data_IF_166449347015
#
_entry.id   IF_166449347015
#
_cell.length_a   1.000
_cell.length_b   1.000
_cell.length_c   1.000
_cell.angle_alpha   90.00
_cell.angle_beta   90.00
_cell.angle_gamma   90.00
#
_symmetry.space_group_name_H-M   'P 1'
#
loop_
_entity.id
_entity.type
_entity.pdbx_description
1 polymer ?
#
# COMPACT_ATOMS: atom_id res chain seq x y z
N UNK A 1 20.63 -0.20 27.57
CA UNK A 1 19.84 1.10 27.34
C UNK A 1 19.29 0.62 26.54
N UNK A 2 17.63 1.35 25.87
CA UNK A 2 16.91 1.35 24.77
C UNK A 2 17.41 1.94 24.10
N UNK A 3 17.60 2.05 22.85
CA UNK A 3 18.01 2.75 21.95
C UNK A 3 17.06 3.82 21.53
N UNK A 4 17.36 5.10 21.65
CA UNK A 4 16.64 6.51 21.37
C UNK A 4 15.65 6.32 20.33
N UNK A 5 14.36 6.57 20.70
CA UNK A 5 13.33 6.32 18.92
C UNK A 5 13.62 6.59 17.83
N UNK A 6 13.84 6.15 16.65
CA UNK A 6 14.33 6.59 15.64
C UNK A 6 13.42 7.60 14.79
N UNK A 7 13.23 9.07 15.29
CA UNK A 7 12.42 9.70 13.94
C UNK A 7 12.57 9.88 12.96
N UNK A 8 11.41 8.78 12.21
CA UNK A 8 11.71 8.37 10.57
C UNK A 8 12.28 6.85 10.01
N UNK A 9 12.54 5.99 11.20
CA UNK A 9 12.63 4.64 10.72
C UNK A 9 11.35 4.36 10.62
N UNK A 10 11.41 4.03 9.37
CA UNK A 10 10.05 3.05 8.91
C UNK A 10 10.37 1.27 9.37
N UNK A 11 9.38 1.03 9.81
CA UNK A 11 9.45 0.31 10.17
C UNK A 11 9.00 -1.11 8.46
N UNK A 12 9.81 -1.44 8.34
CA UNK A 12 9.69 -2.70 7.03
C UNK A 12 8.29 -3.68 7.60
N UNK A 13 8.34 -3.94 8.31
CA UNK A 13 6.87 -5.15 8.51
C UNK A 13 5.32 -3.91 8.02
N UNK A 14 5.11 -4.84 7.38
CA UNK A 14 3.58 -3.83 7.24
C UNK A 14 3.04 -4.36 8.15
N UNK A 15 2.55 -2.82 8.38
CA UNK A 15 1.64 -2.33 10.31
C UNK A 15 0.72 -2.00 9.40
N UNK A 16 -0.41 -2.55 10.30
CA UNK A 16 -2.11 -2.23 9.91
C UNK A 16 -2.48 -1.54 11.54
N UNK A 17 -3.59 -0.62 11.10
CA UNK A 17 -4.17 0.25 11.98
C UNK A 17 -5.38 -0.58 12.36
N UNK A 18 -5.94 -1.50 13.17
CA UNK A 18 -7.10 -1.68 13.75
C UNK A 18 -8.15 -0.84 13.57
N UNK A 19 -9.55 -1.10 13.35
CA UNK A 19 -10.49 -0.05 14.10
C UNK A 19 -10.65 0.22 15.54
N UNK A 20 -10.22 -0.92 16.11
CA UNK A 20 -10.15 -0.85 17.71
C UNK A 20 -8.91 0.38 18.43
N UNK A 21 -8.42 1.12 17.30
CA UNK A 21 -7.29 1.49 18.10
C UNK A 21 -5.71 0.23 18.22
N UNK A 22 -5.69 -1.07 18.07
CA UNK A 22 -4.69 -1.44 17.71
C UNK A 22 -3.77 -1.48 16.72
N UNK A 23 -2.22 -1.45 16.74
CA UNK A 23 -1.53 -2.26 15.73
C UNK A 23 -1.18 -3.59 15.46
N UNK A 24 -1.46 -4.12 14.60
CA UNK A 24 -0.45 -5.33 14.43
C UNK A 24 0.31 -5.30 13.23
N UNK A 25 1.01 -6.26 13.08
CA UNK A 25 2.10 -6.82 11.73
C UNK A 25 1.41 -7.82 11.62
N UNK A 26 1.38 -7.91 10.07
CA UNK A 26 0.44 -9.01 8.97
C UNK A 26 1.58 -9.34 8.10
N UNK A 27 2.19 -10.37 7.80
CA UNK A 27 3.12 -10.94 6.69
C UNK A 27 2.05 -11.44 5.75
N UNK A 28 0.63 -12.20 5.68
CA UNK A 28 0.21 -12.85 4.82
C UNK A 28 0.99 -13.85 4.50
N UNK A 29 0.42 -15.05 3.25
CA UNK A 29 1.08 -16.05 2.68
C UNK A 29 2.14 -15.67 1.35
N UNK A 30 2.75 -15.78 1.02
CA UNK A 30 4.03 -15.28 0.06
C UNK A 30 2.83 -15.71 -1.30
N UNK A 31 2.23 -15.11 -1.96
CA UNK A 31 1.65 -14.93 -3.60
C UNK A 31 0.65 -15.30 -3.37
N UNK A 32 -0.45 -14.79 -2.27
CA UNK A 32 -1.87 -15.01 -1.92
C UNK A 32 -2.21 -13.51 -1.85
N UNK A 33 -3.82 -13.56 -1.59
CA UNK A 33 -4.04 -12.28 -1.81
C UNK A 33 -5.82 -12.26 -0.77
N UNK A 34 -5.74 -11.74 -0.01
CA UNK A 34 -6.22 -10.93 1.35
C UNK A 34 -7.11 -10.04 1.04
N UNK A 35 -8.27 -10.43 1.31
CA UNK A 35 -9.55 -9.19 1.17
C UNK A 35 -9.18 -8.51 3.18
N UNK A 36 -8.92 -7.73 2.99
CA UNK A 36 -9.12 -6.89 3.84
C UNK A 36 -10.25 -6.34 4.45
N UNK A 37 -11.21 -5.54 3.66
CA UNK A 37 -12.36 -5.15 3.18
C UNK A 37 -13.32 -5.57 2.57
N UNK A 38 -14.40 -6.05 2.83
CA UNK A 38 -15.80 -6.41 2.04
C UNK A 38 -17.39 -5.67 2.23
N UNK A 39 -17.35 -5.06 1.08
CA UNK A 39 -18.87 -4.56 1.33
C UNK A 39 -19.89 -4.43 -0.43
N UNK A 40 -21.18 -4.82 -0.33
CA UNK A 40 -21.48 -4.97 -1.70
C UNK A 40 -20.92 -3.73 -2.87
N UNK A 41 -20.34 -2.69 -2.95
CA UNK A 41 -19.63 -1.68 -3.58
C UNK A 41 -18.32 -1.61 -3.63
N UNK A 42 -17.96 -2.33 -2.58
CA UNK A 42 -16.00 -1.73 -1.98
C UNK A 42 -15.95 -2.94 -1.69
N UNK A 43 -14.80 -3.40 -2.06
CA UNK A 43 -13.60 -4.68 -1.79
C UNK A 43 -12.42 -3.35 -1.61
N UNK A 44 -11.39 -3.72 -0.06
CA UNK A 44 -10.01 -3.45 -0.54
C UNK A 44 -9.18 -4.92 0.21
N UNK A 45 -8.17 -5.31 -0.86
CA UNK A 45 -7.68 -6.52 -0.66
C UNK A 45 -5.96 -5.93 -0.87
N UNK A 46 -5.49 -7.26 -0.74
CA UNK A 46 -4.06 -6.78 -0.77
C UNK A 46 -3.50 -8.02 -1.61
N UNK A 47 -2.27 -7.86 -2.58
CA UNK A 47 -1.76 -9.23 -2.59
C UNK A 47 -0.25 -8.54 -1.72
N UNK A 48 0.52 -10.26 -1.48
CA UNK A 48 1.68 -10.16 -0.56
C UNK A 48 2.78 -11.26 -1.29
N UNK A 49 4.04 -11.10 -1.23
CA UNK A 49 4.83 -11.53 -2.19
C UNK A 49 5.95 -11.81 -1.12
N UNK A 50 6.64 -12.41 -1.11
CA UNK A 50 8.19 -12.88 -0.63
C UNK A 50 9.25 -12.34 -1.20
N UNK A 51 10.04 -11.63 -0.33
CA UNK A 51 11.43 -11.08 -0.95
C UNK A 51 12.68 -11.67 -0.18
N UNK A 52 13.22 -12.80 -0.66
CA UNK A 52 13.96 -13.60 -0.66
C UNK A 52 15.28 -12.74 -0.59
N UNK A 53 15.65 -11.67 -0.82
CA UNK A 53 16.68 -10.99 -0.37
C UNK A 53 16.34 -9.79 0.02
N UNK A 54 16.21 -8.93 1.68
CA UNK A 54 16.27 -8.01 1.41
C UNK A 54 16.96 -6.81 1.00
N UNK A 55 16.45 -6.39 -0.46
CA UNK A 55 17.45 -5.51 -1.88
C UNK A 55 18.16 -5.21 -0.87
N UNK A 56 19.63 -5.21 -1.63
CA UNK A 56 20.76 -4.36 -1.28
C UNK A 56 20.46 -2.93 -1.43
N UNK A 57 20.38 -2.48 -0.33
CA UNK A 57 20.15 -0.83 0.40
C UNK A 57 21.38 -0.86 1.44
N UNK A 58 22.28 0.34 0.29
CA UNK A 58 23.07 1.07 1.50
C UNK A 58 22.95 1.38 2.93
N UNK A 59 23.69 0.39 3.48
CA UNK A 59 23.25 1.23 5.11
C UNK A 59 23.39 2.52 5.36
N UNK A 60 23.64 3.23 4.67
CA UNK A 60 23.87 4.82 4.90
C UNK A 60 23.09 5.51 4.31
N UNK A 61 22.22 4.85 3.83
CA UNK A 61 20.92 6.35 3.56
C UNK A 61 19.36 5.91 3.68
N UNK A 62 19.04 4.83 3.86
CA UNK A 62 18.05 4.52 4.84
C UNK A 62 17.80 2.51 5.45
N UNK A 63 17.19 3.04 6.62
CA UNK A 63 17.05 1.29 7.27
C UNK A 63 16.56 0.35 6.34
N UNK A 64 17.19 -0.63 5.99
CA UNK A 64 16.87 -1.32 4.79
C UNK A 64 15.71 -2.75 5.58
N UNK A 65 15.28 -2.96 4.47
CA UNK A 65 13.98 -4.02 4.76
C UNK A 65 14.87 -5.10 5.30
N UNK A 66 14.17 -5.43 6.64
CA UNK A 66 14.95 -5.35 7.57
C UNK A 66 15.12 -7.36 7.70
N UNK A 67 14.90 -8.18 6.65
CA UNK A 67 15.16 -9.55 6.65
C UNK A 67 14.05 -10.40 5.34
N UNK A 68 14.74 -11.69 4.86
CA UNK A 68 13.42 -12.56 4.20
C UNK A 68 12.63 -12.49 4.70
N UNK A 69 11.41 -12.35 3.60
CA UNK A 69 10.05 -12.24 4.90
C UNK A 69 8.77 -12.05 3.66
N UNK A 70 7.71 -12.15 4.39
CA UNK A 70 6.48 -11.79 3.60
C UNK A 70 6.09 -10.57 3.61
N UNK A 71 5.63 -9.72 2.26
CA UNK A 71 5.52 -8.23 2.68
C UNK A 71 4.10 -8.45 1.66
N UNK A 72 3.58 -6.98 1.93
CA UNK A 72 2.30 -6.17 0.86
C UNK A 72 3.17 -5.65 -0.17
N UNK A 73 2.63 -6.15 -1.13
CA UNK A 73 2.99 -5.80 -2.40
C UNK A 73 1.97 -4.98 -3.20
N UNK A 74 0.71 -5.41 -3.16
CA UNK A 74 -0.79 -4.57 -3.38
C UNK A 74 -1.22 -4.14 -2.70
N UNK A 75 -1.73 -2.50 -2.81
CA UNK A 75 -2.93 -2.40 -2.16
C UNK A 75 -4.28 -2.21 -3.02
N UNK A 76 -5.24 -2.39 -3.37
CA UNK A 76 -6.41 -3.16 -4.00
C UNK A 76 -7.50 -2.30 -3.34
N UNK A 77 -8.26 -1.53 -4.25
CA UNK A 77 -9.47 -0.68 -3.93
C UNK A 77 -10.35 -1.13 -5.25
N UNK A 78 -11.54 -1.94 -5.06
CA UNK A 78 -12.49 -1.88 -5.87
C UNK A 78 -13.63 -0.98 -5.85
N UNK A 79 -14.01 0.14 -6.60
CA UNK A 79 -15.60 1.00 -5.97
C UNK A 79 -16.50 0.39 -7.21
N UNK A 80 -17.29 0.57 -6.97
CA UNK A 80 -18.17 -0.19 -7.92
C UNK A 80 -17.51 -1.30 -9.20
N UNK A 81 -17.72 -0.88 -10.60
CA UNK A 81 -16.35 -1.58 -11.40
C UNK A 81 -15.52 -0.72 -12.09
N UNK A 82 -15.22 0.37 -10.77
CA UNK A 82 -13.82 0.59 -11.19
C UNK A 82 -12.55 0.02 -10.27
N UNK A 83 -11.35 -0.18 -10.11
CA UNK A 83 -10.18 -0.72 -9.32
C UNK A 83 -9.37 0.39 -9.38
N UNK A 84 -8.80 0.66 -8.45
CA UNK A 84 -7.62 1.32 -8.15
C UNK A 84 -6.43 0.80 -7.20
N UNK A 85 -5.10 0.55 -7.60
CA UNK A 85 -3.52 -0.14 -7.44
C UNK A 85 -2.98 0.63 -6.87
N UNK A 86 -2.64 0.36 -5.88
CA UNK A 86 -1.27 1.09 -5.46
C UNK A 86 -0.39 -0.57 -4.90
N UNK A 87 0.97 -0.16 -5.85
CA UNK A 87 1.33 -1.16 -6.41
C UNK A 87 3.25 -0.86 -5.98
N UNK A 88 3.54 -1.63 -4.60
CA UNK A 88 4.71 -1.01 -4.43
C UNK A 88 5.79 -1.45 -5.70
N UNK A 89 6.79 -0.28 -5.64
CA UNK A 89 8.32 -0.59 -7.12
C UNK A 89 9.64 -0.73 -6.00
N UNK A 90 10.41 -0.76 -6.88
CA UNK A 90 11.62 -0.73 -6.15
C UNK A 90 12.29 0.90 -5.69
N UNK A 91 13.66 0.63 -5.20
CA UNK A 91 13.42 1.97 -4.35
C UNK A 91 13.87 3.11 -5.49
N UNK A 92 14.41 2.33 -6.87
CA UNK A 92 14.27 3.49 -7.86
C UNK A 92 13.06 3.76 -8.58
N UNK A 93 11.52 2.68 -8.70
CA UNK A 93 10.32 2.93 -9.00
C UNK A 93 9.59 3.71 -7.91
N UNK A 94 9.79 3.49 -7.15
CA UNK A 94 8.62 4.03 -6.00
C UNK A 94 7.49 3.68 -5.51
N UNK A 95 6.69 4.12 -5.11
CA UNK A 95 4.86 3.58 -5.72
C UNK A 95 4.53 4.26 -6.91
N UNK A 96 4.00 2.79 -7.68
CA UNK A 96 3.41 3.22 -8.44
C UNK A 96 1.72 2.72 -8.55
N UNK A 97 0.79 3.68 -9.40
CA UNK A 97 -0.45 3.87 -8.92
C UNK A 97 -1.21 3.25 -10.16
N UNK A 98 -2.29 2.80 -10.06
CA UNK A 98 -2.82 1.74 -10.98
C UNK A 98 -4.24 2.63 -11.35
N UNK A 99 -4.96 3.12 -12.18
CA UNK A 99 -6.19 3.01 -12.22
C UNK A 99 -6.99 2.30 -13.60
N UNK A 100 -7.44 1.26 -12.89
CA UNK A 100 -8.48 0.20 -13.53
C UNK A 100 -6.67 -0.49 -14.62
N UNK A 101 -6.46 -0.83 -15.58
CA UNK A 101 -5.30 -1.54 -16.58
C UNK A 101 -4.43 -0.44 -16.92
N UNK A 102 -4.77 0.79 -16.63
CA UNK A 102 -3.83 2.40 -17.13
C UNK A 102 -2.70 2.55 -15.96
N UNK A 103 -1.38 2.65 -15.99
CA UNK A 103 -0.33 3.09 -14.63
C UNK A 103 -0.35 4.76 -15.17
N UNK A 104 -0.72 5.28 -13.62
CA UNK A 104 -0.60 6.73 -13.86
C UNK A 104 0.52 7.36 -13.75
N UNK A 105 0.98 8.46 -14.74
CA UNK A 105 2.21 9.09 -14.57
C UNK A 105 2.09 10.40 -13.63
N UNK A 106 2.67 10.92 -12.67
CA UNK A 106 2.97 12.00 -11.71
C UNK A 106 2.40 13.30 -12.51
N UNK A 107 1.30 13.86 -12.36
CA UNK A 107 0.38 14.93 -12.92
C UNK A 107 -0.26 14.69 -14.00
N UNK A 108 -0.75 13.24 -14.67
CA UNK A 108 -1.26 12.34 -15.50
C UNK A 108 -3.11 12.80 -14.38
N UNK A 109 -3.57 12.99 -15.79
CA UNK A 109 -5.23 12.93 -15.02
C UNK A 109 -6.02 12.09 -16.21
N UNK A 110 -6.70 11.25 -15.62
CA UNK A 110 -7.71 10.09 -16.04
C UNK A 110 -8.69 10.59 -15.72
N UNK A 111 -9.90 10.21 -16.88
CA UNK A 111 -11.32 11.19 -17.00
C UNK A 111 -12.17 10.24 -17.29
N UNK A 112 -11.77 8.36 -17.73
CA UNK A 112 -12.52 7.48 -18.25
C UNK A 112 -12.41 6.67 -16.95
N UNK A 113 -12.52 6.89 -15.75
CA UNK A 113 -13.35 6.20 -14.21
C UNK A 113 -14.49 6.26 -14.44
N UNK A 114 -15.06 4.62 -14.53
CA UNK A 114 -16.28 4.27 -14.73
C UNK A 114 -16.74 4.31 -13.23
N UNK A 115 -16.14 4.93 -12.23
CA UNK A 115 -17.00 4.95 -11.16
C UNK A 115 -17.81 6.25 -10.82
N UNK A 116 -18.59 6.51 -10.27
CA UNK A 116 -19.51 7.61 -10.24
C UNK A 116 -18.56 8.35 -8.75
N UNK A 117 -18.09 8.21 -8.70
CA UNK A 117 -17.27 8.33 -6.95
C UNK A 117 -15.83 9.15 -7.24
N UNK A 118 -15.95 10.44 -6.89
CA UNK A 118 -15.04 11.42 -6.23
C UNK A 118 -13.78 11.02 -5.03
N UNK A 119 -12.86 10.86 -5.19
CA UNK A 119 -11.55 10.78 -4.21
C UNK A 119 -10.83 11.97 -4.00
N UNK A 120 -11.36 12.75 -3.04
CA UNK A 120 -10.49 13.59 -1.99
C UNK A 120 -9.72 13.30 -1.46
N UNK A 121 -8.25 13.84 -1.62
CA UNK A 121 -6.92 14.52 -0.95
C UNK A 121 -6.83 15.49 -0.05
N UNK A 122 -7.58 15.41 1.33
CA UNK A 122 -7.28 17.05 2.18
C UNK A 122 -5.71 17.20 2.85
N UNK A 123 -5.46 18.13 2.85
CA UNK A 123 -4.31 18.39 3.17
C UNK A 123 -4.13 17.98 4.69
N UNK A 124 -5.19 17.69 5.22
CA UNK A 124 -5.16 17.26 6.49
C UNK A 124 -4.65 15.07 6.63
N UNK A 125 -4.90 14.97 5.57
CA UNK A 125 -4.37 13.67 5.29
C UNK A 125 -5.17 12.59 5.23
N UNK A 126 -6.99 13.33 4.93
CA UNK A 126 -8.07 12.76 5.04
C UNK A 126 -8.12 12.42 3.47
N UNK A 127 -8.93 10.90 3.23
CA UNK A 127 -9.11 10.71 1.68
C UNK A 127 -10.35 10.09 1.72
N UNK A 128 -11.21 11.21 1.33
CA UNK A 128 -12.89 10.64 0.87
C UNK A 128 -13.07 10.53 -0.59
N UNK A 129 -13.84 9.14 -0.11
CA UNK A 129 -14.41 8.90 -1.30
C UNK A 129 -15.72 9.16 -1.27
N UNK A 130 -16.45 9.76 -1.34
CA UNK A 130 -17.81 9.88 -2.35
C UNK A 130 -18.14 8.94 -3.57
N UNK A 131 -19.42 8.55 -4.36
CA UNK A 131 -19.71 7.43 -4.60
C UNK A 131 -21.42 7.92 -5.60
#
# INVERSE_FOLDING_TARGET
TTPPPCPGCVHGDPVFAGFQGQNFQFHGLPDEHFNLVSSPNVTVNSHFVYLASGGKCDYTDTPCWTHPGTYMDVLGFQIADSHIKLVAGTHEAGLRIWADDIELTRGERVTDFNATGMVHFHHSGRVDIQT
#
